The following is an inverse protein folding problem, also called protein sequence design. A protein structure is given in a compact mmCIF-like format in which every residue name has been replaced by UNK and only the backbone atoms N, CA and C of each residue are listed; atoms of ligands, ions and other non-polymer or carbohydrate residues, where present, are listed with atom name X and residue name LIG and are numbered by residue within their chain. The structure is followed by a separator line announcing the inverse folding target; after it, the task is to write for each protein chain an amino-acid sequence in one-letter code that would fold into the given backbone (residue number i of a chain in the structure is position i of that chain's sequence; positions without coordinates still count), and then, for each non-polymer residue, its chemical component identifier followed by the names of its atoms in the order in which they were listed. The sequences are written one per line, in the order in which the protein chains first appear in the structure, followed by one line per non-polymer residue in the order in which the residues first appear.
data_IF_918943168893
#
_entry.id   IF_918943168893
#
_cell.length_a   1.000
_cell.length_b   1.000
_cell.length_c   1.000
_cell.angle_alpha   90.00
_cell.angle_beta   90.00
_cell.angle_gamma   90.00
#
_symmetry.space_group_name_H-M   'P 1'
#
loop_
_entity.id
_entity.type
_entity.pdbx_description
1 polymer ?
#
# COMPACT_ATOMS: atom_id res chain seq x y z
N UNK A 1 -2.95 5.20 -3.01
CA UNK A 1 -2.73 4.06 -4.24
C UNK A 1 -4.24 3.73 -4.73
N UNK A 2 -3.86 3.52 -6.11
CA UNK A 2 -5.35 2.78 -6.54
C UNK A 2 -5.54 1.48 -6.68
N UNK A 3 -6.45 0.60 -6.05
CA UNK A 3 -6.36 -1.23 -6.98
C UNK A 3 -7.81 -1.31 -7.05
N UNK A 4 -7.83 -2.09 -8.44
CA UNK A 4 -8.69 -2.14 -9.66
C UNK A 4 -9.40 -4.19 -9.09
N UNK A 5 -10.10 -4.02 -8.25
CA UNK A 5 -10.46 -5.77 -8.73
C UNK A 5 -11.65 -5.86 -9.19
N UNK A 6 -11.18 -6.55 -10.27
CA UNK A 6 -11.93 -7.40 -11.55
C UNK A 6 -12.14 -8.97 -11.46
N UNK A 7 -13.39 -9.28 -11.91
CA UNK A 7 -14.59 -8.36 -12.12
C UNK A 7 -14.94 -7.51 -11.33
N UNK A 8 -15.53 -6.35 -11.59
CA UNK A 8 -15.90 -5.05 -11.01
C UNK A 8 -17.38 -5.30 -9.91
N UNK A 9 -17.75 -6.74 -10.16
CA UNK A 9 -19.13 -7.23 -9.10
C UNK A 9 -18.09 -8.56 -8.18
N UNK A 10 -17.22 -8.33 -8.28
CA UNK A 10 -16.27 -8.96 -7.34
C UNK A 10 -16.97 -8.71 -5.65
N UNK A 11 -17.77 -9.39 -5.19
CA UNK A 11 -18.42 -9.23 -3.54
C UNK A 11 -17.51 -8.87 -2.78
N UNK A 12 -16.44 -9.63 -2.76
CA UNK A 12 -14.97 -9.21 -1.61
C UNK A 12 -14.05 -8.55 -2.31
N UNK A 13 -13.99 -7.19 -2.09
CA UNK A 13 -12.97 -5.94 -2.63
C UNK A 13 -12.03 -5.70 -1.86
N UNK A 14 -11.70 -6.67 -0.54
CA UNK A 14 -11.23 -6.43 0.62
C UNK A 14 -9.65 -7.06 -0.03
N UNK A 15 -9.16 -5.87 0.05
CA UNK A 15 -7.75 -6.84 0.23
C UNK A 15 -6.73 -6.37 1.83
N UNK A 16 -5.48 -6.50 1.88
CA UNK A 16 -5.01 -6.44 3.01
C UNK A 16 -3.69 -5.90 2.62
N UNK A 17 -3.53 -5.03 3.14
CA UNK A 17 -2.48 -3.80 2.80
C UNK A 17 -1.30 -4.19 4.17
N UNK A 18 -0.10 -4.60 3.57
CA UNK A 18 0.74 -4.33 4.58
C UNK A 18 2.41 -3.58 4.09
N UNK A 19 2.66 -2.58 5.08
CA UNK A 19 3.85 -2.00 4.44
C UNK A 19 5.15 -2.78 5.67
N UNK A 20 5.98 -3.03 4.41
CA UNK A 20 7.47 -3.95 4.75
C UNK A 20 8.32 -3.22 5.68
N UNK A 21 8.31 -1.55 5.89
CA UNK A 21 8.64 -0.94 6.19
C UNK A 21 8.26 0.38 6.79
N UNK A 22 7.39 0.27 8.07
CA UNK A 22 7.08 1.34 8.67
C UNK A 22 7.24 2.43 9.20
N UNK A 23 8.50 1.94 9.28
CA UNK A 23 9.16 3.26 9.86
C UNK A 23 9.80 4.17 9.12
N UNK A 24 9.49 3.79 7.55
CA UNK A 24 9.48 5.08 6.48
C UNK A 24 8.17 5.18 5.81
N UNK A 25 7.47 4.34 5.61
CA UNK A 25 5.71 4.42 5.57
C UNK A 25 5.34 3.66 5.99
N UNK A 26 3.83 3.97 6.33
CA UNK A 26 2.51 3.55 7.17
C UNK A 26 1.74 3.18 5.50
N UNK A 27 1.31 2.39 6.05
CA UNK A 27 -0.04 2.22 4.77
C UNK A 27 -1.50 1.42 6.00
N UNK A 28 -2.30 2.01 5.66
CA UNK A 28 -4.10 1.71 5.90
C UNK A 28 -4.37 0.97 5.24
N UNK A 29 -5.86 -0.03 5.78
CA UNK A 29 -6.74 -0.38 5.46
C UNK A 29 -6.93 -0.33 3.84
N UNK A 30 -7.64 1.26 3.83
CA UNK A 30 -7.72 1.56 2.17
C UNK A 30 -6.70 1.55 1.51
N UNK A 31 -5.65 1.78 1.33
CA UNK A 31 -4.53 2.18 0.39
C UNK A 31 -3.86 3.27 0.98
N UNK A 32 -3.99 4.04 1.69
CA UNK A 32 -3.58 5.49 1.84
C UNK A 32 -1.93 5.24 2.52
N UNK A 33 -0.88 5.30 2.07
CA UNK A 33 0.26 5.51 2.41
C UNK A 33 0.87 6.94 3.29
N UNK A 34 1.25 6.97 4.12
CA UNK A 34 1.84 8.26 4.85
C UNK A 34 3.33 8.10 5.11
N UNK A 35 3.78 9.00 5.41
CA UNK A 35 5.81 9.06 4.74
C UNK A 35 5.85 9.70 6.14
N UNK A 36 6.30 8.15 7.30
CA UNK A 36 6.25 8.96 8.40
C UNK A 36 8.25 9.11 8.09
N UNK A 37 9.56 8.53 7.90
CA UNK A 37 10.44 9.15 7.41
C UNK A 37 11.67 9.06 6.10
N UNK A 38 12.27 9.81 5.26
CA UNK A 38 12.76 9.80 4.55
C UNK A 38 13.31 8.27 3.94
N UNK A 39 13.60 7.51 3.11
CA UNK A 39 13.79 6.30 2.82
C UNK A 39 12.74 5.55 1.94
N UNK A 40 12.83 4.35 1.36
CA UNK A 40 12.18 3.46 0.44
C UNK A 40 11.47 2.61 1.79
N UNK A 41 9.71 2.57 1.23
CA UNK A 41 8.99 1.62 1.77
C UNK A 41 8.66 0.73 1.01
N UNK A 42 8.26 -0.33 0.82
CA UNK A 42 7.36 -1.84 0.27
C UNK A 42 6.11 -1.56 0.83
N UNK A 43 5.25 -1.45 0.54
CA UNK A 43 4.03 -1.79 0.61
C UNK A 43 3.70 -3.01 -0.14
N UNK A 44 3.08 -3.98 -0.16
CA UNK A 44 2.50 -5.46 -0.46
C UNK A 44 1.01 -5.09 -0.20
N UNK A 45 0.15 -5.97 -1.26
CA UNK A 45 -1.15 -6.10 -0.81
C UNK A 45 -1.86 -7.12 -1.81
N UNK A 46 -2.60 -7.78 -0.63
CA UNK A 46 -3.10 -9.18 -0.73
C UNK A 46 -4.35 -9.15 -0.92
N UNK A 47 -4.95 -9.58 -1.87
CA UNK A 47 -6.56 -9.88 -2.19
C UNK A 47 -6.43 -10.80 -0.85
N UNK A 48 -8.16 -10.58 -0.11
CA UNK A 48 -8.55 -10.99 1.04
C UNK A 48 -8.21 -12.77 0.99
N UNK A 49 -8.58 -13.47 -0.55
CA UNK A 49 -8.74 -14.89 -0.98
C UNK A 49 -6.83 -15.39 -1.10
N UNK A 50 -6.08 -14.67 -1.11
CA UNK A 50 -4.75 -15.01 -1.22
C UNK A 50 -4.54 -15.27 -2.53
N UNK A 51 -4.86 -15.07 -3.63
CA UNK A 51 -5.24 -15.65 -4.56
C UNK A 51 -4.03 -14.92 -5.86
N UNK A 52 -4.39 -13.20 -5.01
CA UNK A 52 -3.50 -12.20 -5.89
C UNK A 52 -2.48 -11.70 -4.83
N UNK A 53 -1.35 -11.17 -5.58
CA UNK A 53 -0.40 -10.20 -4.73
C UNK A 53 0.25 -9.61 -5.50
N UNK A 54 0.03 -7.98 -4.91
CA UNK A 54 0.50 -6.76 -5.88
C UNK A 54 1.66 -5.94 -4.82
N UNK A 55 2.56 -5.25 -5.13
CA UNK A 55 3.43 -4.55 -4.29
C UNK A 55 4.07 -3.23 -5.38
N UNK A 56 3.72 -2.65 -4.44
CA UNK A 56 4.29 -0.99 -4.77
C UNK A 56 5.64 0.11 -3.52
N UNK A 57 6.76 0.25 -4.26
CA UNK A 57 7.58 0.36 -3.77
C UNK A 57 7.17 2.04 -3.46
N UNK A 58 7.29 2.51 -2.35
CA UNK A 58 7.15 4.02 -1.83
C UNK A 58 8.50 4.26 -1.50
N UNK A 59 8.99 5.52 -2.20
CA UNK A 59 10.31 6.36 -1.64
C UNK A 59 9.55 7.63 -1.13
N UNK A 60 9.94 7.78 0.13
CA UNK A 60 9.82 8.84 0.86
C UNK A 60 10.95 9.56 0.82
N UNK A 61 10.54 10.89 0.01
CA UNK A 61 11.41 11.96 0.33
C UNK A 61 11.29 12.64 0.66
N UNK A 62 12.17 13.95 1.81
CA UNK A 62 11.94 15.01 2.42
C UNK A 62 10.99 15.97 1.87
N UNK A 63 10.03 16.01 2.02
CA UNK A 63 9.18 17.82 1.62
C UNK A 63 10.27 18.79 1.48
N UNK A 64 10.18 19.43 0.97
CA UNK A 64 11.18 20.90 0.42
C UNK A 64 10.21 21.58 1.88
N UNK A 65 11.76 21.60 2.40
CA UNK A 65 11.71 23.06 3.64
C UNK A 65 11.41 23.82 2.90
N UNK A 66 10.21 24.70 3.28
CA UNK A 66 9.59 26.05 2.93
C UNK A 66 10.10 27.27 4.01
#
# INVERSE_FOLDING_TARGET
MRVDVQPSNATNKKVTWTSKNSDKATVDQNGNVAGVAVGTATIEVVSQDGSHKATATVEVTAAPAA
#
